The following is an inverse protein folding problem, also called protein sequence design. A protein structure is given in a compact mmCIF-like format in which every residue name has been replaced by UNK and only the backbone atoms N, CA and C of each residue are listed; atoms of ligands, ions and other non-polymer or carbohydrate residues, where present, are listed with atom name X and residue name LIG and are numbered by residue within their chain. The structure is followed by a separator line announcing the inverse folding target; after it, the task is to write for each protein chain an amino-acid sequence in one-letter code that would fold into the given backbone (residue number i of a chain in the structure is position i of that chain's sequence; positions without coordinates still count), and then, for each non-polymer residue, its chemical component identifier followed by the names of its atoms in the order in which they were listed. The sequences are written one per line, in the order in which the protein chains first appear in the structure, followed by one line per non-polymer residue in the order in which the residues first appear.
data_IF_197668971267
#
_entry.id   IF_197668971267
#
_cell.length_a   1.000
_cell.length_b   1.000
_cell.length_c   1.000
_cell.angle_alpha   90.00
_cell.angle_beta   90.00
_cell.angle_gamma   90.00
#
_symmetry.space_group_name_H-M   'P 1'
#
loop_
_entity.id
_entity.type
_entity.pdbx_description
1 polymer ?
#
# COMPACT_ATOMS: atom_id res chain seq x y z
N UNK A 1 -3.47 10.32 -3.45
CA UNK A 1 -4.83 9.69 -2.57
C UNK A 1 -4.24 9.27 -0.80
N UNK A 2 -4.65 9.86 -0.21
CA UNK A 2 -3.93 9.91 1.09
C UNK A 2 -4.25 8.39 2.04
N UNK A 3 -3.30 8.07 2.63
CA UNK A 3 -3.76 6.09 3.08
C UNK A 3 -5.10 6.42 4.03
N UNK A 4 -5.39 7.30 5.07
CA UNK A 4 -6.40 7.29 5.95
C UNK A 4 -7.92 7.44 4.89
N UNK A 5 -7.52 7.44 3.44
CA UNK A 5 -8.81 7.50 2.10
C UNK A 5 -8.74 6.23 1.78
N UNK A 6 -7.77 5.33 1.62
CA UNK A 6 -7.77 4.05 1.42
C UNK A 6 -8.49 3.57 2.26
N UNK A 7 -8.06 3.29 3.93
CA UNK A 7 -8.36 2.83 4.94
C UNK A 7 -10.19 2.37 5.13
N UNK A 8 -10.37 3.96 4.71
CA UNK A 8 -12.38 4.08 5.08
C UNK A 8 -12.46 3.49 3.82
N UNK A 9 -12.35 3.76 2.57
CA UNK A 9 -12.57 2.79 1.42
C UNK A 9 -12.81 1.80 1.80
N UNK A 10 -11.64 0.33 2.10
CA UNK A 10 -11.57 -0.52 2.66
C UNK A 10 -12.56 -1.39 4.16
N UNK A 11 -12.58 -0.47 4.96
CA UNK A 11 -13.43 -0.60 6.43
C UNK A 11 -15.31 -0.47 5.40
N UNK A 12 -15.35 0.46 4.85
CA UNK A 12 -16.95 0.48 3.75
C UNK A 12 -16.67 -0.73 3.22
N UNK A 13 -15.90 -1.38 2.69
CA UNK A 13 -16.17 -2.70 2.12
C UNK A 13 -16.57 -3.94 2.28
N UNK A 14 -15.60 -4.10 3.49
CA UNK A 14 -15.42 -5.00 4.32
C UNK A 14 -16.39 -5.18 5.20
N UNK A 15 -16.84 -4.42 5.68
CA UNK A 15 -18.28 -3.74 6.48
C UNK A 15 -19.45 -4.23 5.69
N UNK A 16 -19.59 -3.82 4.19
CA UNK A 16 -20.73 -3.85 3.29
C UNK A 16 -21.74 -3.31 3.44
N UNK A 17 -20.91 -1.81 3.81
CA UNK A 17 -21.95 -0.48 4.22
C UNK A 17 -22.52 0.34 2.86
N UNK A 18 -21.47 0.11 1.88
CA UNK A 18 -21.52 0.54 0.23
C UNK A 18 -20.90 -0.45 -0.54
N UNK A 19 -22.02 -0.05 -1.23
CA UNK A 19 -21.31 -0.90 -2.65
C UNK A 19 -20.12 -0.79 -3.37
N UNK A 20 -19.55 -1.12 -4.35
CA UNK A 20 -18.22 -1.06 -4.32
C UNK A 20 -18.31 0.34 -5.55
N UNK A 21 -19.53 0.34 -6.47
CA UNK A 21 -19.69 1.44 -7.19
C UNK A 21 -19.30 3.27 -5.91
N UNK A 22 -20.54 3.08 -5.39
CA UNK A 22 -20.60 3.59 -4.44
C UNK A 22 -19.52 4.62 -4.01
N UNK A 23 -18.30 3.50 -3.56
CA UNK A 23 -17.50 3.54 -2.39
C UNK A 23 -15.97 4.63 -4.04
N UNK A 24 -16.32 3.94 -4.70
CA UNK A 24 -15.34 4.51 -5.98
C UNK A 24 -16.03 6.01 -6.63
N UNK A 25 -17.01 6.08 -6.40
CA UNK A 25 -17.35 7.71 -6.59
C UNK A 25 -17.43 8.12 -5.72
N UNK A 26 -17.60 8.00 -4.26
CA UNK A 26 -17.10 8.73 -3.30
C UNK A 26 -15.99 9.30 -2.83
N UNK A 27 -14.76 8.13 -3.17
CA UNK A 27 -13.44 8.09 -3.04
C UNK A 27 -12.87 8.76 -3.89
N UNK A 28 -13.29 8.71 -4.90
CA UNK A 28 -12.75 9.51 -6.78
C UNK A 28 -11.56 8.44 -7.43
N UNK A 29 -11.61 6.82 -6.95
CA UNK A 29 -10.48 6.61 -7.00
C UNK A 29 -10.95 5.46 -7.95
N UNK A 30 -10.04 4.79 -9.41
CA UNK A 30 -10.19 3.74 -10.22
C UNK A 30 -10.72 2.49 -9.77
N UNK A 31 -11.33 1.40 -9.87
CA UNK A 31 -11.64 0.08 -9.58
C UNK A 31 -10.80 -0.66 -9.60
N UNK A 32 -9.34 -0.14 -10.56
CA UNK A 32 -8.22 -0.99 -10.46
C UNK A 32 -7.12 -0.41 -9.30
N UNK A 33 -7.38 0.79 -8.97
CA UNK A 33 -6.85 1.31 -7.82
C UNK A 33 -7.31 0.59 -6.56
N UNK A 34 -8.85 0.70 -6.60
CA UNK A 34 -9.48 -0.22 -4.87
C UNK A 34 -8.78 -1.68 -5.35
N UNK A 35 -8.73 -2.63 -6.03
CA UNK A 35 -8.00 -3.80 -6.41
C UNK A 35 -6.59 -4.23 -5.78
N UNK A 36 -6.04 -3.28 -5.99
CA UNK A 36 -4.71 -2.79 -5.55
C UNK A 36 -4.74 -3.09 -4.39
N UNK A 37 -5.22 -2.02 -3.46
CA UNK A 37 -5.49 -1.68 -2.71
C UNK A 37 -6.04 -2.46 -1.41
N UNK A 38 -6.98 -3.29 -1.98
CA UNK A 38 -7.64 -4.85 -1.50
C UNK A 38 -6.64 -6.17 -1.69
N UNK A 39 -5.60 -6.33 -2.38
CA UNK A 39 -4.63 -7.16 -2.78
C UNK A 39 -3.72 -6.96 -1.63
N UNK A 40 -3.30 -5.73 -1.54
CA UNK A 40 -1.90 -5.47 -0.66
C UNK A 40 -2.55 -5.49 0.73
N UNK A 41 -4.00 -4.92 1.35
CA UNK A 41 -4.04 -5.43 2.45
C UNK A 41 -4.41 -6.57 2.89
N UNK A 42 -5.18 -7.69 1.72
CA UNK A 42 -5.05 -9.29 2.01
C UNK A 42 -3.34 -9.69 2.37
N UNK A 43 -2.61 -9.46 1.71
CA UNK A 43 -0.99 -9.23 1.85
C UNK A 43 -0.01 -9.30 3.00
N UNK A 44 -0.87 -7.50 3.36
CA UNK A 44 0.70 -7.34 4.00
C UNK A 44 -0.09 -6.64 5.44
N UNK A 45 -1.58 -6.26 5.76
CA UNK A 45 -2.70 -5.65 6.55
C UNK A 45 -2.14 -4.50 6.25
N UNK A 46 -1.67 -3.65 5.11
CA UNK A 46 -1.61 -1.97 4.96
C UNK A 46 -2.00 -2.16 3.67
N UNK A 47 -2.34 -0.85 3.66
CA UNK A 47 -2.40 0.10 2.63
C UNK A 47 -1.33 0.89 1.62
N UNK A 48 -0.50 0.66 2.49
CA UNK A 48 0.63 0.95 1.37
C UNK A 48 1.97 0.28 1.47
N UNK A 49 2.10 -0.07 -0.12
CA UNK A 49 3.06 -0.58 -0.22
C UNK A 49 4.69 -0.44 0.12
N UNK A 50 5.20 -1.00 1.13
CA UNK A 50 6.74 -0.52 1.27
C UNK A 50 7.51 -0.49 -0.21
N UNK A 51 8.45 0.64 -0.15
CA UNK A 51 9.31 0.79 -1.05
C UNK A 51 10.06 0.07 -0.63
N UNK A 52 10.51 -1.10 -1.84
CA UNK A 52 11.83 -2.04 -1.64
C UNK A 52 12.90 -0.70 -1.80
N UNK A 53 13.92 -0.98 -1.36
CA UNK A 53 14.88 0.38 -1.50
C UNK A 53 15.73 0.37 -2.96
N UNK A 54 15.62 1.17 -3.53
CA UNK A 54 15.90 1.19 -4.84
C UNK A 54 17.56 1.06 -5.00
N UNK A 55 18.53 -0.34 -4.90
CA UNK A 55 19.83 -0.39 -4.69
C UNK A 55 19.99 -2.20 -4.82
N UNK A 56 20.74 -2.49 -5.06
CA UNK A 56 21.04 -4.15 -4.85
C UNK A 56 21.64 -3.83 -3.39
N UNK A 57 21.40 -4.54 -2.06
CA UNK A 57 22.23 -4.68 -0.80
C UNK A 57 24.07 -5.30 -1.27
N UNK A 58 24.45 -3.86 -1.27
CA UNK A 58 25.83 -4.24 -0.94
C UNK A 58 26.20 -4.94 0.34
N UNK A 59 27.08 -5.58 0.28
CA UNK A 59 27.34 -6.24 1.95
C UNK A 59 29.03 -5.45 2.05
N UNK A 60 28.42 -4.54 2.93
CA UNK A 60 29.67 -3.23 3.28
C UNK A 60 30.24 -4.38 3.87
N UNK A 61 31.70 -4.80 3.40
CA UNK A 61 32.60 -5.51 4.11
C UNK A 61 33.19 -4.86 5.51
N UNK A 62 33.66 -5.03 6.72
CA UNK A 62 34.27 -4.85 7.45
C UNK A 62 35.48 -4.22 7.19
N UNK A 63 36.11 -4.90 6.08
CA UNK A 63 37.74 -3.99 5.67
C UNK A 63 37.52 -2.79 4.64
N UNK A 64 36.33 -2.68 4.41
CA UNK A 64 36.29 -1.43 3.94
C UNK A 64 35.89 -0.15 4.71
N UNK A 65 35.85 -0.10 6.02
CA UNK A 65 35.82 0.43 7.39
C UNK A 65 37.11 0.58 7.58
N UNK A 66 37.87 0.68 7.66
CA UNK A 66 39.41 0.13 8.76
C UNK A 66 40.11 1.64 7.68
N UNK A 67 39.46 1.75 6.68
CA UNK A 67 40.53 3.04 5.86
C UNK A 67 40.30 4.35 6.29
N UNK A 68 39.16 4.94 6.91
CA UNK A 68 38.84 6.12 7.85
C UNK A 68 39.61 6.67 8.92
#
# INVERSE_FOLDING_TARGET
ISRDVKIAALNLYENGHLTLPEILKCVGFSERTFYRILSLWRTTSDVVGHKKSRGRPRILHHDDIQYL
#
